data_IF_201757281212
#
_entry.id   IF_201757281212
#
_cell.length_a   1.000
_cell.length_b   1.000
_cell.length_c   1.000
_cell.angle_alpha   90.00
_cell.angle_beta   90.00
_cell.angle_gamma   90.00
#
_symmetry.space_group_name_H-M   'P 1'
#
loop_
_entity.id
_entity.type
_entity.pdbx_description
1 polymer ?
#
# COMPACT_ATOMS: atom_id res chain seq x y z
N UNK A 1 -16.63 2.76 10.59
CA UNK A 1 -15.35 2.75 9.83
C UNK A 1 -14.50 3.21 10.70
N UNK A 2 -13.22 2.56 10.85
CA UNK A 2 -11.80 3.27 11.82
C UNK A 2 -12.23 4.55 10.95
N UNK A 3 -11.25 5.58 11.77
CA UNK A 3 -11.03 6.88 10.98
C UNK A 3 -9.53 6.82 10.82
N UNK A 4 -8.98 7.88 10.29
CA UNK A 4 -7.14 7.80 10.40
C UNK A 4 -6.95 8.93 10.92
N UNK A 5 -6.13 8.24 11.80
CA UNK A 5 -5.36 9.29 13.20
C UNK A 5 -4.75 10.31 13.07
N UNK A 6 -3.46 9.60 12.04
CA UNK A 6 -2.30 9.92 11.89
C UNK A 6 -2.09 9.13 10.62
N UNK A 7 -1.27 10.70 9.84
CA UNK A 7 -0.56 10.09 8.50
C UNK A 7 0.62 11.25 8.58
N UNK A 8 2.20 10.13 8.25
CA UNK A 8 3.65 10.80 7.76
C UNK A 8 4.01 10.35 6.57
N UNK A 9 4.21 11.58 5.96
CA UNK A 9 5.20 11.56 4.65
C UNK A 9 6.43 11.72 5.18
N UNK A 10 7.74 11.18 4.52
CA UNK A 10 8.87 11.63 4.24
C UNK A 10 9.45 11.13 3.03
N UNK A 11 10.06 11.97 2.68
CA UNK A 11 11.09 12.12 1.18
C UNK A 11 12.51 12.12 1.27
N UNK A 12 13.25 11.35 0.21
CA UNK A 12 14.88 12.33 0.39
C UNK A 12 15.16 12.15 -1.27
N UNK A 13 13.85 12.36 -2.02
CA UNK A 13 14.08 11.77 -3.71
C UNK A 13 13.66 11.00 -4.06
N UNK A 14 15.03 9.59 -3.51
CA UNK A 14 14.97 8.39 -4.28
C UNK A 14 13.73 7.34 -3.38
N UNK A 15 13.45 7.73 -2.36
CA UNK A 15 12.79 6.87 -1.33
C UNK A 15 11.39 7.54 -0.81
N UNK A 16 10.25 7.17 -0.93
CA UNK A 16 8.81 7.95 -0.19
C UNK A 16 8.53 6.91 1.15
N UNK A 17 8.80 7.56 2.44
CA UNK A 17 8.18 6.86 3.85
C UNK A 17 7.10 7.43 4.08
N UNK A 18 5.45 6.73 3.68
CA UNK A 18 4.49 6.71 4.22
C UNK A 18 4.01 5.75 5.67
N UNK A 19 3.78 6.34 6.69
CA UNK A 19 3.07 5.67 7.52
C UNK A 19 1.48 6.57 8.10
N UNK A 20 0.86 5.66 8.49
CA UNK A 20 -0.55 6.10 9.21
C UNK A 20 -0.88 5.47 10.26
N UNK A 21 -1.88 5.92 10.75
CA UNK A 21 -2.51 4.89 11.77
C UNK A 21 -4.27 5.39 12.20
N UNK A 22 -4.92 4.17 12.61
CA UNK A 22 -6.44 3.93 12.09
C UNK A 22 -6.68 3.78 14.03
N UNK A 23 -7.81 4.28 13.82
CA UNK A 23 -8.66 4.12 15.22
C UNK A 23 -9.15 3.12 16.08
N UNK A 24 -9.10 2.09 15.05
CA UNK A 24 -9.20 0.48 15.12
C UNK A 24 -9.39 -0.42 14.20
N UNK A 25 -9.39 -1.58 14.15
CA UNK A 25 -9.08 -2.74 13.30
C UNK A 25 -10.49 -2.17 12.11
N UNK A 26 -10.17 -2.59 11.06
CA UNK A 26 -11.26 -2.27 9.87
C UNK A 26 -11.62 -4.25 9.56
N UNK A 27 -13.01 -4.12 10.10
CA UNK A 27 -13.85 -5.70 9.82
C UNK A 27 -13.06 -6.26 8.16
N UNK A 28 -12.95 -7.54 8.32
CA UNK A 28 -12.47 -8.07 6.94
C UNK A 28 -11.29 -7.29 6.53
N UNK A 29 -10.58 -6.54 6.54
CA UNK A 29 -9.19 -5.83 5.78
C UNK A 29 -8.48 -6.30 6.06
N UNK A 30 -7.70 -6.81 4.65
CA UNK A 30 -6.92 -7.93 4.11
C UNK A 30 -5.69 -6.73 4.72
N UNK A 31 -5.72 -5.39 3.77
CA UNK A 31 -4.51 -4.53 3.90
C UNK A 31 -5.00 -3.52 3.13
N UNK A 32 -3.77 -2.63 2.95
CA UNK A 32 -4.19 -1.14 1.92
C UNK A 32 -3.24 -1.34 0.75
N UNK A 33 -4.08 -0.25 -0.06
CA UNK A 33 -3.54 -0.71 -1.40
C UNK A 33 -2.72 1.17 -1.81
N UNK A 34 -1.59 1.33 -1.95
CA UNK A 34 -1.44 2.96 -2.58
C UNK A 34 -1.69 2.88 -3.70
N UNK A 35 -2.28 4.17 -4.10
CA UNK A 35 -2.25 4.70 -5.66
C UNK A 35 -1.40 6.54 -5.40
N UNK A 36 -0.68 6.15 -6.10
CA UNK A 36 -0.10 6.76 -7.19
C UNK A 36 -0.88 8.31 -7.73
N UNK A 37 -1.18 9.33 -7.41
CA UNK A 37 -1.88 9.73 -8.11
C UNK A 37 -0.77 11.04 -8.88
N UNK A 38 -1.22 11.36 -10.09
CA UNK A 38 -0.23 11.90 -11.10
C UNK A 38 -1.33 13.15 -11.63
N UNK A 39 -1.02 14.45 -10.80
CA UNK A 39 -1.98 15.92 -11.09
C UNK A 39 -1.58 16.25 -12.67
N UNK A 40 -0.80 16.30 -13.06
CA UNK A 40 -0.67 16.80 -14.52
C UNK A 40 -1.14 15.85 -15.44
N UNK A 41 -1.48 14.87 -15.47
CA UNK A 41 -2.07 13.90 -16.50
C UNK A 41 -3.48 13.46 -15.98
N UNK A 42 -3.69 13.28 -14.60
CA UNK A 42 -4.79 12.83 -14.13
C UNK A 42 -4.82 11.11 -13.91
N UNK A 43 -3.44 10.78 -14.02
CA UNK A 43 -3.40 8.99 -13.76
C UNK A 43 -3.30 8.79 -12.97
N UNK A 44 -3.82 8.13 -12.51
CA UNK A 44 -3.83 6.91 -10.85
C UNK A 44 -3.04 5.30 -11.31
N UNK A 45 -2.19 5.46 -10.37
CA UNK A 45 -0.80 3.98 -10.78
C UNK A 45 -1.10 3.62 -9.45
N UNK A 46 -1.45 2.63 -9.36
CA UNK A 46 -1.44 1.40 -7.93
C UNK A 46 0.37 0.64 -8.06
N UNK A 47 0.90 0.93 -6.66
CA UNK A 47 2.32 0.76 -6.66
C UNK A 47 2.24 -0.82 -6.27
N UNK A 48 3.36 -1.00 -7.05
CA UNK A 48 4.23 -2.69 -7.11
C UNK A 48 4.40 -3.14 -5.36
N UNK A 49 4.13 -3.85 -5.55
CA UNK A 49 4.05 -5.28 -4.50
C UNK A 49 4.76 -6.06 -4.98
N UNK A 50 5.25 -7.04 -4.27
CA UNK A 50 6.51 -7.88 -4.15
C UNK A 50 6.34 -9.00 -3.05
N UNK A 51 5.60 -8.90 -2.46
CA UNK A 51 5.14 -10.23 -1.19
C UNK A 51 4.22 -10.38 -1.15
N UNK A 52 3.60 -11.85 -1.75
CA UNK A 52 2.08 -12.34 -1.72
C UNK A 52 2.02 -12.70 -0.35
N UNK A 53 0.81 -12.58 -0.51
CA UNK A 53 -0.27 -13.36 0.82
C UNK A 53 0.59 -14.40 1.35
N UNK A 54 0.52 -15.45 2.88
CA UNK A 54 1.17 -16.03 3.14
C UNK A 54 0.26 -17.49 2.07
N UNK A 55 0.73 -18.62 2.11
CA UNK A 55 0.53 -19.29 1.14
C UNK A 55 0.74 -19.57 -0.42
N UNK A 56 1.12 -18.11 -1.02
CA UNK A 56 0.94 -17.44 -2.26
C UNK A 56 2.55 -17.64 -2.59
N UNK A 57 3.20 -17.71 -3.87
CA UNK A 57 4.31 -17.71 -4.15
C UNK A 57 5.05 -16.72 -5.40
N UNK A 58 6.11 -16.19 -5.38
CA UNK A 58 6.34 -15.37 -6.36
C UNK A 58 7.75 -15.92 -6.79
N UNK A 59 7.58 -16.84 -7.63
CA UNK A 59 8.84 -17.72 -7.87
C UNK A 59 9.96 -16.86 -8.81
N UNK A 60 9.27 -16.22 -9.74
CA UNK A 60 9.38 -15.05 -11.29
C UNK A 60 10.25 -14.19 -10.89
N UNK A 61 9.67 -14.12 -9.39
CA UNK A 61 9.94 -12.24 -8.66
C UNK A 61 9.24 -11.27 -9.93
N UNK A 62 8.41 -11.65 -10.26
CA UNK A 62 7.46 -10.49 -10.92
C UNK A 62 6.45 -9.73 -10.05
N UNK A 63 5.89 -8.41 -9.54
CA UNK A 63 5.62 -7.37 -9.02
C UNK A 63 4.21 -7.67 -9.92
N UNK A 64 3.53 -7.62 -8.34
CA UNK A 64 1.76 -7.50 -9.13
C UNK A 64 1.44 -5.94 -8.13
N UNK A 65 0.18 -5.60 -8.21
CA UNK A 65 0.42 -3.60 -7.53
C UNK A 65 -0.66 -4.46 -6.10
N UNK A 66 -0.62 -3.26 -4.90
CA UNK A 66 -0.90 -3.18 -4.10
C UNK A 66 -2.05 -3.80 -3.81
N UNK A 67 -2.96 -3.57 -4.85
CA UNK A 67 -4.66 -4.29 -4.98
C UNK A 67 -5.14 -5.64 -4.90
N UNK A 68 -3.55 -6.30 -5.23
CA UNK A 68 -3.35 -7.96 -5.51
C UNK A 68 -3.11 -8.53 -4.25
N UNK A 69 -1.82 -7.53 -3.71
CA UNK A 69 -0.78 -8.00 -2.47
C UNK A 69 -0.67 -6.72 -1.68
N UNK A 70 -1.68 -6.62 -0.47
CA UNK A 70 -2.06 -5.36 -0.12
C UNK A 70 -1.14 -4.84 1.12
N UNK A 71 -0.51 -4.00 1.31
CA UNK A 71 0.49 -3.46 2.39
C UNK A 71 -0.07 -4.14 3.83
N UNK A 72 0.35 -5.35 4.29
CA UNK A 72 -0.04 -5.67 5.71
C UNK A 72 -0.02 -5.43 6.79
N UNK A 73 -0.79 -5.21 7.94
CA UNK A 73 -0.75 -4.88 8.96
C UNK A 73 -0.02 -6.40 10.07
N UNK A 74 0.88 -6.63 10.13
CA UNK A 74 0.90 -8.27 10.55
C UNK A 74 0.98 -7.80 12.31
#
# INVERSE_FOLDING_TARGET
>A
MPDVIKVRAATNNEVAFLAWDIDGMIPGCLGFEIVRLYPDTGEERCLAAWVPFKGQRNPRWIPQDTGVWPVQKT
#
